data_IF_168596077449
#
_entry.id   IF_168596077449
#
_cell.length_a   1.000
_cell.length_b   1.000
_cell.length_c   1.000
_cell.angle_alpha   90.00
_cell.angle_beta   90.00
_cell.angle_gamma   90.00
#
_symmetry.space_group_name_H-M   'P 1'
#
loop_
_entity.id
_entity.type
_entity.pdbx_description
1 polymer ?
#
# COMPACT_ATOMS: atom_id res chain seq x y z
N UNK A 1 24.79 -1.71 -2.83
CA UNK A 1 23.90 -2.95 -2.01
C UNK A 1 23.21 -1.88 -1.43
N UNK A 2 23.65 -1.09 -0.17
CA UNK A 2 22.70 -0.46 0.59
C UNK A 2 22.07 0.61 0.18
N UNK A 3 22.42 1.40 -1.15
CA UNK A 3 21.51 2.49 -1.68
C UNK A 3 20.36 1.50 -2.51
N UNK A 4 20.44 0.57 -2.76
CA UNK A 4 19.49 -0.22 -3.93
C UNK A 4 18.74 -0.99 -2.59
N UNK A 5 18.86 -1.52 -1.25
CA UNK A 5 18.12 -1.66 -0.39
C UNK A 5 17.26 -0.51 0.15
N UNK A 6 18.01 0.43 0.90
CA UNK A 6 17.39 1.10 1.30
C UNK A 6 16.53 2.77 1.03
N UNK A 7 16.66 2.57 -0.51
CA UNK A 7 16.17 3.77 -1.53
C UNK A 7 15.35 3.55 -2.27
N UNK A 8 16.18 2.71 -3.42
CA UNK A 8 15.66 2.09 -4.53
C UNK A 8 14.38 1.47 -4.30
N UNK A 9 14.26 -0.13 -3.81
CA UNK A 9 13.28 -0.82 -3.41
C UNK A 9 12.36 -0.04 -2.54
N UNK A 10 12.03 0.76 -1.67
CA UNK A 10 11.11 1.54 -1.40
C UNK A 10 10.47 3.02 -2.00
N UNK A 11 11.53 3.15 -3.33
CA UNK A 11 10.45 3.86 -4.24
C UNK A 11 10.32 2.98 -5.57
N UNK A 12 10.29 1.60 -5.69
CA UNK A 12 9.98 0.89 -7.05
C UNK A 12 8.81 0.22 -5.87
N UNK A 13 8.40 -0.60 -4.79
CA UNK A 13 7.29 -0.42 -4.21
C UNK A 13 5.85 0.30 -4.34
N UNK A 14 6.42 2.01 -3.71
CA UNK A 14 5.87 2.82 -3.81
C UNK A 14 4.82 3.00 -5.19
N UNK A 15 5.66 2.89 -6.36
CA UNK A 15 5.79 3.25 -7.80
C UNK A 15 4.63 2.27 -7.92
N UNK A 16 4.91 1.24 -7.72
CA UNK A 16 3.91 -0.20 -8.52
C UNK A 16 2.92 -0.33 -7.38
N UNK A 17 2.33 0.46 -6.12
CA UNK A 17 1.26 0.83 -5.55
C UNK A 17 0.61 1.73 -6.10
N UNK A 18 1.33 2.59 -6.51
CA UNK A 18 0.72 4.28 -7.28
C UNK A 18 -0.01 3.87 -8.25
N UNK A 19 0.52 2.56 -9.73
CA UNK A 19 0.01 2.34 -10.84
C UNK A 19 -1.54 1.36 -10.12
N UNK A 20 -0.79 0.55 -9.22
CA UNK A 20 -2.23 -0.64 -8.71
C UNK A 20 -3.04 0.75 -8.45
N UNK A 21 -3.35 1.36 -7.78
CA UNK A 21 -4.44 2.15 -7.49
C UNK A 21 -5.02 3.17 -8.28
N UNK A 22 -4.15 3.20 -10.02
CA UNK A 22 -4.21 3.85 -10.80
C UNK A 22 -5.25 2.55 -12.11
N UNK A 23 -5.32 1.65 -11.35
CA UNK A 23 -5.61 0.76 -12.47
C UNK A 23 -6.33 -0.82 -11.88
N UNK A 24 -6.10 -0.82 -11.03
CA UNK A 24 -7.14 -1.93 -9.96
C UNK A 24 -8.61 -1.93 -10.02
N UNK A 25 -9.49 -2.63 -10.37
CA UNK A 25 -10.99 -2.78 -10.54
C UNK A 25 -11.56 -3.00 -9.12
N UNK A 26 -11.96 -1.97 -8.27
CA UNK A 26 -12.36 -1.98 -7.12
C UNK A 26 -14.02 -2.26 -7.36
N UNK A 27 -14.65 -2.59 -8.55
CA UNK A 27 -15.79 -3.33 -8.73
C UNK A 27 -15.61 -4.35 -9.91
N UNK A 28 -16.18 -5.71 -9.34
CA UNK A 28 -16.33 -6.89 -9.95
C UNK A 28 -17.94 -7.41 -10.33
N UNK A 29 -18.33 -7.73 -11.68
CA UNK A 29 -19.41 -8.15 -11.63
C UNK A 29 -19.72 -9.92 -11.33
N UNK A 30 -20.18 -10.35 -10.62
CA UNK A 30 -20.28 -12.15 -10.08
C UNK A 30 -21.69 -12.35 -10.26
N UNK A 31 -21.92 -12.82 -11.61
CA UNK A 31 -23.19 -13.12 -12.07
C UNK A 31 -24.51 -12.33 -12.18
N UNK A 32 -25.30 -12.08 -11.14
CA UNK A 32 -26.07 -11.03 -11.19
C UNK A 32 -25.96 -10.16 -9.80
N UNK A 33 -24.58 -10.29 -9.54
CA UNK A 33 -24.36 -9.47 -8.03
C UNK A 33 -23.08 -8.52 -8.83
N UNK A 34 -23.09 -7.46 -7.76
CA UNK A 34 -21.50 -6.58 -7.97
C UNK A 34 -21.27 -6.56 -6.42
N UNK A 35 -20.13 -7.05 -7.05
CA UNK A 35 -18.96 -6.53 -5.21
C UNK A 35 -18.24 -5.62 -5.18
N UNK A 36 -18.04 -4.40 -4.41
CA UNK A 36 -17.14 -3.64 -4.32
C UNK A 36 -16.27 -3.69 -3.50
N UNK A 37 -15.27 -3.52 -3.45
CA UNK A 37 -14.14 -3.03 -2.59
C UNK A 37 -13.91 -1.45 -1.97
N UNK A 38 -14.06 -1.77 -1.15
CA UNK A 38 -14.25 -0.50 -0.25
C UNK A 38 -12.86 -0.21 0.79
N UNK A 39 -12.25 0.95 0.83
CA UNK A 39 -11.67 1.28 2.32
C UNK A 39 -11.66 0.33 3.55
N UNK A 40 -11.08 0.06 4.52
CA UNK A 40 -11.66 -0.29 5.39
C UNK A 40 -11.57 1.04 6.40
N UNK A 41 -10.84 2.08 6.30
CA UNK A 41 -11.14 2.98 7.24
C UNK A 41 -10.21 3.46 7.73
N UNK A 42 -9.44 3.83 9.00
CA UNK A 42 -8.60 4.23 9.53
C UNK A 42 -7.30 3.10 9.93
N UNK A 43 -5.84 3.29 9.44
CA UNK A 43 -5.02 1.87 9.75
C UNK A 43 -4.31 2.17 10.81
N UNK A 44 -4.10 1.46 11.49
CA UNK A 44 -2.75 1.52 12.72
C UNK A 44 -1.56 0.90 12.18
N UNK A 45 -0.42 1.31 11.56
CA UNK A 45 0.82 0.90 11.05
C UNK A 45 1.89 0.93 12.00
N UNK A 46 2.43 -0.16 12.17
CA UNK A 46 3.62 -0.26 13.24
C UNK A 46 4.78 -1.18 12.82
N UNK A 47 6.31 -0.82 12.66
CA UNK A 47 6.90 -1.05 11.82
C UNK A 47 8.37 -1.21 12.51
N UNK A 48 8.86 -2.23 11.86
CA UNK A 48 10.08 -3.04 12.75
C UNK A 48 11.70 -2.10 12.47
N UNK A 49 12.67 -1.94 12.84
CA UNK A 49 13.63 -0.99 12.88
C UNK A 49 14.92 -1.72 11.54
N UNK A 50 14.96 -2.77 11.13
CA UNK A 50 16.16 -3.58 10.05
C UNK A 50 15.96 -3.17 8.85
N UNK A 51 14.66 -2.91 8.20
CA UNK A 51 14.79 -1.51 6.92
C UNK A 51 13.68 -0.93 7.16
N UNK A 52 13.92 0.52 7.60
CA UNK A 52 12.94 1.64 8.52
C UNK A 52 11.99 2.06 7.03
N UNK A 53 12.60 2.89 5.86
CA UNK A 53 11.94 3.05 5.19
C UNK A 53 11.23 2.17 4.45
N UNK A 54 11.74 0.63 3.65
CA UNK A 54 10.84 -0.16 3.49
C UNK A 54 9.71 -0.64 3.60
N UNK A 55 9.73 -1.20 5.37
CA UNK A 55 8.85 -1.68 6.14
C UNK A 55 7.93 -0.60 6.43
N UNK A 56 7.93 0.79 6.16
CA UNK A 56 7.17 1.86 6.11
C UNK A 56 6.44 1.70 5.00
N UNK A 57 6.99 2.15 3.80
CA UNK A 57 5.93 1.46 2.31
C UNK A 57 5.06 0.99 2.27
N UNK A 58 5.91 -0.71 2.62
CA UNK A 58 5.04 -1.46 2.73
C UNK A 58 3.87 -1.78 3.20
N UNK A 59 3.75 -0.74 3.96
CA UNK A 59 2.31 -0.49 4.76
C UNK A 59 1.58 0.80 4.32
N UNK A 60 2.19 1.69 4.20
CA UNK A 60 1.54 3.47 3.88
C UNK A 60 1.01 3.07 2.51
N UNK A 61 1.97 2.44 1.40
CA UNK A 61 1.15 2.46 -0.19
C UNK A 61 0.45 1.93 -0.33
N UNK A 62 0.05 0.26 0.08
CA UNK A 62 -0.64 -0.34 -0.17
C UNK A 62 -1.94 0.05 0.67
N UNK A 63 -1.90 0.72 1.88
CA UNK A 63 -3.27 1.25 2.53
C UNK A 63 -3.82 2.47 2.06
N UNK A 64 -2.69 3.30 1.46
CA UNK A 64 -3.50 4.71 0.31
C UNK A 64 -3.78 4.20 -1.05
N UNK A 65 -3.15 3.40 -1.26
CA UNK A 65 -4.21 2.99 -2.38
C UNK A 65 -5.26 2.31 -2.77
N UNK A 66 -5.25 1.36 -1.30
CA UNK A 66 -6.84 1.09 -1.23
C UNK A 66 -7.49 2.40 -0.74
N UNK A 67 -7.20 3.27 -0.38
CA UNK A 67 -8.23 4.58 -0.19
C UNK A 67 -8.34 4.77 1.21
N UNK A 68 -7.23 4.21 2.30
CA UNK A 68 -7.57 4.14 3.80
C UNK A 68 -6.60 5.50 3.78
N UNK A 69 -6.94 5.75 5.08
CA UNK A 69 -6.53 6.96 5.84
C UNK A 69 -5.16 6.06 6.49
N UNK A 70 -4.08 6.36 7.79
CA UNK A 70 -2.94 5.77 7.81
C UNK A 70 -2.61 6.34 9.42
N UNK A 71 -1.96 6.23 10.53
CA UNK A 71 -1.18 6.25 11.56
C UNK A 71 -0.07 5.69 11.57
N UNK A 72 0.75 5.98 11.75
CA UNK A 72 2.22 4.96 11.52
C UNK A 72 2.91 6.22 12.98
N UNK A 73 3.01 4.41 13.80
CA UNK A 73 3.93 4.35 14.72
C UNK A 73 5.54 3.62 14.24
N UNK A 74 6.84 4.05 13.92
CA UNK A 74 7.77 3.80 12.87
C UNK A 74 8.54 2.50 13.97
#
# INVERSE_FOLDING_TARGET
FSQAVHATVPILVAGSYAELAATYAFEEKVGNSTVYQEPIGVVGAITPWNYPLHQIVAKVAPALAAGCTVVLKP
#
